data_IF_999017432839
#
_entry.id   IF_999017432839
#
_cell.length_a   1.000
_cell.length_b   1.000
_cell.length_c   1.000
_cell.angle_alpha   90.00
_cell.angle_beta   90.00
_cell.angle_gamma   90.00
#
_symmetry.space_group_name_H-M   'P 1'
#
loop_
_entity.id
_entity.type
_entity.pdbx_description
1 polymer ?
#
# COMPACT_ATOMS: atom_id res chain seq x y z
N UNK A 1 -75.80 -14.20 -8.05
CA UNK A 1 -74.60 -13.39 -8.69
C UNK A 1 -73.63 -12.85 -7.62
N UNK A 2 -74.32 -12.26 -6.49
CA UNK A 2 -73.33 -11.97 -5.62
C UNK A 2 -72.14 -12.39 -4.68
N UNK A 3 -72.65 -13.52 -4.87
CA UNK A 3 -71.44 -14.92 -3.87
C UNK A 3 -70.38 -15.09 -4.88
N UNK A 4 -70.70 -15.29 -6.13
CA UNK A 4 -69.68 -15.44 -7.05
C UNK A 4 -68.75 -14.18 -7.51
N UNK A 5 -68.89 -13.06 -7.23
CA UNK A 5 -68.32 -11.62 -7.30
C UNK A 5 -67.69 -11.62 -6.07
N UNK A 6 -67.72 -11.60 -5.06
CA UNK A 6 -66.64 -11.60 -3.44
C UNK A 6 -66.26 -12.82 -3.45
N UNK A 7 -65.88 -14.22 -4.36
CA UNK A 7 -65.20 -15.46 -4.59
C UNK A 7 -64.10 -14.61 -5.30
N UNK A 8 -64.40 -13.93 -6.50
CA UNK A 8 -63.50 -13.67 -7.38
C UNK A 8 -63.02 -12.55 -7.14
N UNK A 9 -63.39 -11.36 -6.06
CA UNK A 9 -62.65 -10.45 -6.05
C UNK A 9 -61.62 -10.25 -4.68
N UNK A 10 -62.02 -11.65 -3.92
CA UNK A 10 -60.95 -12.30 -2.86
C UNK A 10 -59.58 -12.53 -4.08
N UNK A 11 -60.02 -13.33 -4.49
CA UNK A 11 -58.67 -14.57 -5.40
C UNK A 11 -58.31 -13.47 -6.15
N UNK A 12 -58.76 -12.42 -6.81
CA UNK A 12 -57.78 -11.11 -7.32
C UNK A 12 -57.20 -10.52 -6.14
N UNK A 13 -57.62 -9.77 -4.85
CA UNK A 13 -56.98 -9.01 -3.72
C UNK A 13 -55.89 -10.13 -2.95
N UNK A 14 -56.14 -11.69 -3.14
CA UNK A 14 -54.80 -12.55 -2.79
C UNK A 14 -53.54 -12.58 -3.48
N UNK A 15 -53.98 -12.74 -4.91
CA UNK A 15 -52.86 -12.38 -6.15
C UNK A 15 -52.11 -11.14 -6.16
N UNK A 16 -52.65 -10.13 -6.29
CA UNK A 16 -52.10 -8.89 -5.78
C UNK A 16 -51.34 -8.70 -4.58
N UNK A 17 -51.60 -9.49 -4.02
CA UNK A 17 -50.83 -9.10 -2.41
C UNK A 17 -49.72 -9.87 -2.76
N UNK A 18 -50.06 -11.07 -3.09
CA UNK A 18 -48.88 -12.33 -3.67
C UNK A 18 -47.83 -11.81 -4.54
N UNK A 19 -48.17 -10.95 -5.74
CA UNK A 19 -48.05 -10.13 -6.59
C UNK A 19 -46.75 -9.32 -5.73
N UNK A 20 -46.83 -8.31 -4.56
CA UNK A 20 -46.79 -7.47 -4.02
C UNK A 20 -45.43 -7.90 -3.43
N UNK A 21 -45.54 -8.67 -2.31
CA UNK A 21 -45.00 -9.81 -1.63
C UNK A 21 -43.61 -10.11 -2.36
N UNK A 22 -43.80 -10.39 -3.29
CA UNK A 22 -43.06 -10.64 -4.59
C UNK A 22 -41.81 -9.94 -5.08
N UNK A 23 -42.13 -8.86 -5.63
CA UNK A 23 -41.77 -8.00 -5.98
C UNK A 23 -41.10 -7.09 -4.66
N UNK A 24 -41.61 -6.90 -3.58
CA UNK A 24 -41.32 -6.33 -2.66
C UNK A 24 -39.62 -7.43 -1.81
N UNK A 25 -40.06 -8.60 -2.33
CA UNK A 25 -38.61 -9.65 -1.92
C UNK A 25 -37.77 -9.25 -2.93
N UNK A 26 -37.92 -9.14 -4.11
CA UNK A 26 -36.94 -8.90 -5.24
C UNK A 26 -36.57 -7.45 -5.19
N UNK A 27 -37.02 -7.00 -4.62
CA UNK A 27 -36.58 -5.34 -4.51
C UNK A 27 -35.50 -5.49 -3.25
N UNK A 28 -36.30 -5.94 -1.85
CA UNK A 28 -34.81 -5.79 -0.78
C UNK A 28 -34.12 -7.00 -1.47
N UNK A 29 -33.98 -7.79 -1.97
CA UNK A 29 -33.21 -8.61 -2.32
C UNK A 29 -31.83 -8.11 -3.30
N UNK A 30 -32.50 -7.04 -4.02
CA UNK A 30 -32.04 -5.94 -4.87
C UNK A 30 -31.29 -4.51 -4.41
N UNK A 31 -32.32 -4.73 -3.17
CA UNK A 31 -31.41 -3.53 -2.56
C UNK A 31 -30.05 -3.40 -2.03
N UNK A 32 -28.92 -3.03 -2.64
CA UNK A 32 -27.82 -2.72 -2.42
C UNK A 32 -27.40 -3.15 -0.94
N UNK A 33 -27.11 -4.21 -0.38
CA UNK A 33 -26.70 -4.65 0.66
C UNK A 33 -25.33 -3.50 1.08
N UNK A 34 -25.53 -2.73 2.46
CA UNK A 34 -24.40 -1.99 2.49
C UNK A 34 -22.80 -2.90 2.27
N UNK A 35 -22.73 -1.93 1.43
CA UNK A 35 -21.63 -2.85 0.95
C UNK A 35 -20.59 -3.26 2.42
N UNK A 36 -20.03 -4.62 2.36
CA UNK A 36 -19.19 -4.67 2.89
C UNK A 36 -17.24 -4.53 2.79
N UNK A 37 -17.19 -3.89 3.14
CA UNK A 37 -15.27 -3.94 3.30
C UNK A 37 -14.55 -4.63 4.43
N UNK A 38 -14.07 -5.57 3.88
CA UNK A 38 -13.15 -5.98 4.74
C UNK A 38 -12.13 -5.34 5.84
N UNK A 39 -12.68 -5.78 6.92
CA UNK A 39 -11.65 -5.00 8.03
C UNK A 39 -10.14 -4.80 7.26
N UNK A 40 -9.51 -4.09 7.90
CA UNK A 40 -7.89 -4.17 7.45
C UNK A 40 -7.31 -5.51 8.29
N UNK A 41 -6.01 -6.27 8.12
CA UNK A 41 -5.77 -7.22 8.51
C UNK A 41 -4.00 -6.66 8.33
N UNK A 42 -2.96 -7.01 8.92
CA UNK A 42 -1.63 -7.05 8.82
C UNK A 42 -1.37 -7.39 7.95
N UNK A 43 -0.59 -7.07 6.74
CA UNK A 43 -0.24 -7.70 5.59
C UNK A 43 0.63 -8.85 5.65
N UNK A 44 1.56 -8.57 6.63
CA UNK A 44 2.53 -9.58 6.99
C UNK A 44 1.79 -11.36 7.73
N UNK A 45 0.77 -11.02 8.03
CA UNK A 45 -0.23 -12.15 8.23
C UNK A 45 -0.46 -12.97 7.54
N UNK A 46 -0.48 -12.20 6.13
CA UNK A 46 -1.15 -12.55 4.72
C UNK A 46 -0.32 -13.66 4.00
N UNK A 47 1.02 -13.31 4.39
CA UNK A 47 2.40 -14.33 3.77
C UNK A 47 2.03 -15.31 4.02
N UNK A 48 1.98 -16.53 2.60
CA UNK A 48 1.44 -18.15 2.71
C UNK A 48 2.90 -18.51 2.85
N UNK A 49 3.90 -18.77 3.82
CA UNK A 49 5.02 -19.41 3.68
C UNK A 49 5.40 -20.57 2.64
N UNK A 50 4.18 -21.42 2.83
CA UNK A 50 4.56 -22.79 1.89
C UNK A 50 3.97 -22.63 0.34
N UNK A 51 4.06 -21.44 0.00
CA UNK A 51 3.51 -20.78 -1.32
C UNK A 51 4.88 -20.29 -2.14
N UNK A 52 5.66 -19.55 -1.27
CA UNK A 52 7.13 -19.03 -1.61
C UNK A 52 8.11 -20.14 -2.05
N UNK A 53 8.42 -19.70 -3.60
CA UNK A 53 9.50 -20.48 -4.12
C UNK A 53 10.83 -20.41 -3.37
N UNK A 54 11.56 -20.76 -3.04
CA UNK A 54 13.20 -20.27 -1.67
C UNK A 54 13.77 -20.40 -2.72
N UNK A 55 14.36 -20.98 -4.12
CA UNK A 55 14.86 -20.32 -4.90
C UNK A 55 15.48 -18.75 -5.32
N UNK A 56 14.03 -18.07 -5.73
CA UNK A 56 13.59 -17.16 -6.00
C UNK A 56 14.34 -16.17 -5.03
N UNK A 57 13.38 -16.92 -3.62
CA UNK A 57 13.19 -15.71 -2.44
C UNK A 57 14.42 -15.24 -2.14
N UNK A 58 15.20 -16.67 -1.98
CA UNK A 58 16.78 -16.67 -1.24
C UNK A 58 17.82 -16.16 -2.63
N UNK A 59 17.18 -15.90 -3.39
CA UNK A 59 18.50 -14.95 -4.43
C UNK A 59 18.44 -13.19 -3.87
N UNK A 60 17.92 -12.59 -3.26
CA UNK A 60 17.92 -11.76 -2.53
C UNK A 60 18.37 -11.54 -1.73
N UNK A 61 19.04 -12.40 -0.71
CA UNK A 61 19.89 -12.79 0.16
C UNK A 61 21.11 -12.52 -0.78
N UNK A 62 21.35 -13.39 -2.19
CA UNK A 62 22.64 -13.22 -3.17
C UNK A 62 22.46 -11.40 -3.31
N UNK A 63 22.33 -10.88 -3.34
CA UNK A 63 22.37 -9.50 -3.94
C UNK A 63 21.73 -8.85 -5.21
N UNK A 64 20.54 -9.83 -5.45
CA UNK A 64 19.58 -9.26 -6.38
C UNK A 64 18.61 -8.57 -6.06
N UNK A 65 18.44 -7.52 -6.68
CA UNK A 65 17.69 -6.33 -6.01
C UNK A 65 15.74 -6.83 -5.55
N UNK A 66 14.98 -6.81 -4.66
CA UNK A 66 14.01 -6.86 -4.40
C UNK A 66 12.81 -6.60 -5.88
N UNK A 67 13.12 -5.37 -6.09
CA UNK A 67 12.43 -5.20 -7.49
C UNK A 67 12.83 -6.13 -8.79
N UNK A 68 13.76 -6.76 -9.21
CA UNK A 68 14.09 -7.77 -10.06
C UNK A 68 13.30 -8.95 -9.46
N UNK A 69 13.03 -9.14 -8.06
CA UNK A 69 12.83 -10.36 -7.68
C UNK A 69 11.45 -10.54 -7.75
N UNK A 70 11.11 -9.45 -7.29
CA UNK A 70 8.95 -9.13 -7.71
C UNK A 70 8.85 -9.42 -9.14
N UNK A 71 9.08 -8.29 -10.11
CA UNK A 71 9.02 -8.79 -11.37
C UNK A 71 9.37 -10.55 -12.04
N UNK A 72 10.92 -10.51 -11.65
CA UNK A 72 10.90 -12.38 -11.89
C UNK A 72 9.55 -13.24 -11.16
N UNK A 73 9.16 -12.90 -10.01
CA UNK A 73 8.17 -13.72 -9.38
C UNK A 73 6.27 -13.52 -10.53
N UNK A 74 6.30 -12.64 -10.65
CA UNK A 74 5.23 -12.02 -11.33
C UNK A 74 5.48 -12.58 -12.96
N UNK A 75 6.77 -13.04 -13.40
CA UNK A 75 6.52 -13.39 -14.89
C UNK A 75 6.78 -14.93 -14.48
N UNK A 76 6.92 -15.63 -13.53
CA UNK A 76 7.09 -17.01 -13.42
C UNK A 76 6.09 -17.40 -12.83
N UNK A 77 4.99 -16.39 -12.61
CA UNK A 77 3.40 -16.74 -11.64
C UNK A 77 3.59 -17.29 -10.25
N UNK A 78 4.88 -17.09 -9.61
CA UNK A 78 4.88 -17.01 -8.42
C UNK A 78 4.92 -16.16 -7.23
N UNK A 79 3.00 -15.78 -7.06
CA UNK A 79 2.53 -14.68 -6.85
C UNK A 79 2.70 -14.77 -5.07
N UNK A 80 3.11 -15.85 -4.74
CA UNK A 80 3.39 -15.49 -2.85
C UNK A 80 4.52 -15.38 -2.40
N UNK A 81 5.62 -15.63 -4.08
CA UNK A 81 6.91 -15.14 -3.24
C UNK A 81 6.84 -13.60 -3.67
N UNK A 82 5.83 -13.35 -4.95
CA UNK A 82 6.03 -11.69 -4.86
C UNK A 82 5.45 -11.16 -4.07
N UNK A 83 4.25 -11.65 -2.99
CA UNK A 83 3.83 -10.96 -2.09
C UNK A 83 4.85 -10.63 -1.14
N UNK A 84 5.30 -12.33 -0.60
CA UNK A 84 6.57 -11.84 0.39
C UNK A 84 7.48 -10.67 0.16
N UNK A 85 8.01 -10.62 -0.75
CA UNK A 85 8.83 -9.76 -1.24
C UNK A 85 8.67 -8.16 -1.16
N UNK A 86 7.31 -7.80 -1.21
CA UNK A 86 6.49 -6.81 -1.44
C UNK A 86 6.52 -6.23 -0.32
N UNK A 87 5.74 -7.07 0.76
CA UNK A 87 5.25 -6.57 2.10
C UNK A 87 6.48 -6.48 2.99
N UNK A 88 7.64 -7.35 2.72
CA UNK A 88 8.78 -7.15 3.37
C UNK A 88 9.56 -6.00 2.84
N UNK A 89 9.50 -5.48 1.69
CA UNK A 89 10.68 -4.62 0.76
C UNK A 89 10.08 -3.00 0.96
N UNK A 90 11.29 -2.67 2.18
CA UNK A 90 11.34 -0.92 2.50
C UNK A 90 12.02 -0.11 1.59
N UNK A 91 12.65 -1.09 0.14
CA UNK A 91 13.95 -0.08 -0.59
C UNK A 91 12.61 -0.14 -2.15
N UNK A 92 11.25 -0.68 -2.32
CA UNK A 92 10.69 -0.72 -3.18
C UNK A 92 10.04 0.97 -3.18
N UNK A 93 10.42 1.41 -4.52
CA UNK A 93 9.35 2.62 -4.24
C UNK A 93 8.04 2.82 -3.82
N UNK A 94 7.38 3.96 -3.53
CA UNK A 94 5.57 3.57 -3.76
C UNK A 94 5.00 3.63 -4.76
N UNK A 95 5.83 4.29 -5.74
CA UNK A 95 5.12 4.33 -7.20
C UNK A 95 5.45 2.68 -7.75
N UNK A 96 6.51 1.99 -7.70
CA UNK A 96 6.80 0.73 -7.84
C UNK A 96 6.35 -0.09 -7.14
N UNK A 97 5.96 -0.17 -5.92
CA UNK A 97 4.77 -1.05 -5.00
C UNK A 97 3.36 -1.10 -5.45
N UNK A 98 2.86 0.38 -5.68
CA UNK A 98 1.88 0.62 -6.07
C UNK A 98 1.07 -0.68 -7.18
N UNK A 99 2.30 -0.33 -8.36
CA UNK A 99 2.13 -1.18 -9.58
C UNK A 99 1.95 -2.66 -9.25
N UNK A 100 3.61 -2.84 -8.90
CA UNK A 100 3.50 -4.44 -8.35
C UNK A 100 2.22 -5.18 -7.57
N UNK A 101 1.69 -4.20 -6.92
CA UNK A 101 0.24 -4.72 -5.75
C UNK A 101 -0.65 -4.52 -6.87
N UNK A 102 -0.68 -4.29 -8.18
CA UNK A 102 -1.73 -4.45 -9.06
C UNK A 102 -1.91 -5.21 -9.91
N UNK A 103 -0.17 -5.56 -10.38
CA UNK A 103 0.09 -6.71 -11.21
C UNK A 103 -0.13 -8.14 -10.77
N UNK A 104 0.31 -7.96 -9.33
CA UNK A 104 0.17 -8.97 -8.29
C UNK A 104 -1.32 -9.70 -8.25
N UNK A 105 -2.41 -8.16 -7.99
CA UNK A 105 -3.96 -8.58 -8.13
C UNK A 105 -4.56 -9.18 -9.03
N UNK A 106 -3.90 -9.00 -10.13
CA UNK A 106 -4.18 -9.53 -11.88
C UNK A 106 -3.68 -10.70 -11.80
N UNK A 107 -2.23 -11.40 -10.82
CA UNK A 107 -1.86 -12.85 -11.20
C UNK A 107 -3.01 -13.59 -9.66
N UNK A 108 -3.50 -13.17 -8.44
CA UNK A 108 -4.56 -13.38 -7.49
C UNK A 108 -5.44 -13.94 -8.54
N UNK A 109 -6.30 -12.64 -9.22
CA UNK A 109 -7.24 -13.19 -9.72
C UNK A 109 -7.82 -14.17 -10.68
N UNK A 110 -6.31 -14.19 -11.56
CA UNK A 110 -6.15 -15.24 -12.71
C UNK A 110 -6.44 -16.93 -11.91
N UNK A 111 -5.49 -16.88 -10.76
CA UNK A 111 -5.69 -18.04 -9.88
C UNK A 111 -6.98 -18.36 -9.12
N UNK A 112 -8.50 -17.60 -9.25
CA UNK A 112 -9.47 -17.67 -8.52
C UNK A 112 -9.22 -17.33 -6.80
N UNK A 113 -7.85 -16.70 -6.31
CA UNK A 113 -7.64 -16.28 -5.24
C UNK A 113 -8.23 -14.88 -4.83
N UNK A 114 -9.65 -14.88 -5.14
CA UNK A 114 -10.17 -13.47 -5.04
C UNK A 114 -10.02 -12.57 -3.93
N UNK A 115 -9.78 -13.24 -2.75
CA UNK A 115 -9.49 -12.20 -1.59
C UNK A 115 -8.33 -11.60 -1.10
N UNK A 116 -7.18 -12.32 -1.91
CA UNK A 116 -5.81 -11.51 -2.16
C UNK A 116 -5.66 -10.61 -2.89
N UNK A 117 -6.59 -11.30 -4.29
CA UNK A 117 -6.76 -10.02 -5.49
C UNK A 117 -7.17 -8.77 -4.92
N UNK A 118 -8.53 -8.73 -4.01
CA UNK A 118 -9.22 -7.70 -3.61
C UNK A 118 -7.84 -6.90 -2.71
N UNK A 119 -7.17 -7.36 -1.55
CA UNK A 119 -6.15 -7.29 -0.64
C UNK A 119 -5.36 -6.09 -1.79
N UNK A 120 -4.55 -6.93 -2.40
CA UNK A 120 -3.49 -6.07 -3.08
C UNK A 120 -4.08 -4.59 -3.72
N UNK A 121 -5.58 -4.65 -4.65
CA UNK A 121 -5.80 -3.79 -5.28
C UNK A 121 -5.89 -2.70 -3.70
N UNK A 122 -6.47 -3.21 -2.41
CA UNK A 122 -6.82 -2.40 -1.29
C UNK A 122 -5.03 -1.45 -1.03
N UNK A 123 -4.13 -2.54 -0.67
CA UNK A 123 -3.19 -1.97 -0.87
C UNK A 123 -2.29 -0.87 -2.05
N UNK A 124 -2.35 -1.12 -3.12
CA UNK A 124 -2.54 -0.30 -3.93
C UNK A 124 -3.17 0.86 -3.71
N UNK A 125 -4.17 1.30 -3.69
CA UNK A 125 -4.81 2.34 -3.16
C UNK A 125 -4.34 2.83 -2.11
N UNK A 126 -4.08 2.25 -0.37
CA UNK A 126 -3.76 2.42 0.22
C UNK A 126 -2.28 3.69 0.21
N UNK A 127 -1.52 3.03 -0.86
CA UNK A 127 -0.20 3.74 -1.17
C UNK A 127 -0.42 4.75 -2.07
N UNK A 128 -1.26 4.88 -2.99
CA UNK A 128 -1.99 6.24 -3.65
C UNK A 128 -3.13 7.17 -2.94
N UNK A 129 -3.02 6.65 -1.72
CA UNK A 129 -3.84 7.92 -0.79
C UNK A 129 -3.05 8.30 0.29
N UNK A 130 -2.08 7.32 0.45
CA UNK A 130 -1.44 8.11 2.00
C UNK A 130 0.28 8.30 1.37
N UNK A 131 0.75 8.00 0.02
CA UNK A 131 1.92 8.15 -0.55
C UNK A 131 2.33 9.50 -1.04
N UNK A 132 3.28 10.49 -0.16
CA UNK A 132 3.57 11.83 -0.46
C UNK A 132 4.47 11.94 -1.79
N UNK A 133 4.73 11.08 -2.11
CA UNK A 133 6.26 10.79 -3.13
C UNK A 133 5.37 10.55 -4.69
N UNK A 134 4.19 10.22 -4.45
CA UNK A 134 3.19 9.87 -5.98
C UNK A 134 2.49 10.81 -6.14
N UNK A 135 2.80 11.41 -7.88
CA UNK A 135 2.47 12.44 -8.38
C UNK A 135 0.83 12.01 -9.05
N UNK A 136 0.14 13.28 -8.27
CA UNK A 136 -1.59 12.98 -9.00
C UNK A 136 -1.81 12.24 -10.04
N UNK A 137 -0.85 12.38 -11.28
CA UNK A 137 -1.35 11.53 -12.50
C UNK A 137 -1.63 10.04 -12.36
N UNK A 138 -0.22 9.81 -11.49
CA UNK A 138 -0.01 8.48 -11.24
C UNK A 138 -1.20 7.79 -9.94
N UNK A 139 -1.38 9.02 -9.19
CA UNK A 139 -2.31 8.31 -8.16
C UNK A 139 -3.86 8.16 -8.71
N UNK A 140 -4.23 8.88 -9.58
CA UNK A 140 -5.45 9.25 -10.19
C UNK A 140 -5.71 7.80 -11.25
N UNK A 141 -4.25 7.28 -11.51
CA UNK A 141 -4.44 6.10 -12.41
C UNK A 141 -4.03 4.57 -12.05
N UNK A 142 -4.01 4.83 -10.55
CA UNK A 142 -3.55 3.65 -9.45
C UNK A 142 -4.81 3.49 -9.11
N UNK A 143 -5.58 4.65 -8.72
CA UNK A 143 -7.05 4.36 -7.89
C UNK A 143 -7.87 3.80 -9.40
N UNK A 144 -8.03 4.16 -10.58
CA UNK A 144 -8.83 4.16 -11.56
C UNK A 144 -8.59 2.12 -11.56
N UNK A 145 -6.95 1.68 -11.79
CA UNK A 145 -6.90 0.45 -12.33
C UNK A 145 -7.27 -0.50 -10.95
N UNK A 146 -7.07 0.08 -9.49
CA UNK A 146 -7.54 -0.33 -8.41
C UNK A 146 -9.27 -0.48 -8.36
N UNK A 147 -9.95 0.31 -8.65
CA UNK A 147 -11.23 0.36 -9.02
C UNK A 147 -11.57 -0.50 -10.11
N UNK A 148 -11.19 -0.52 -11.02
CA UNK A 148 -11.72 -1.51 -12.70
C UNK A 148 -11.16 -3.35 -12.12
N UNK A 149 -10.23 -3.23 -11.41
CA UNK A 149 -9.57 -4.22 -10.63
C UNK A 149 -10.65 -5.28 -9.99
N UNK A 150 -11.23 -4.32 -9.15
CA UNK A 150 -12.12 -4.57 -7.80
C UNK A 150 -13.37 -5.14 -8.34
N UNK A 151 -14.13 -4.27 -9.62
CA UNK A 151 -15.23 -4.60 -10.01
C UNK A 151 -15.38 -5.76 -10.59
N UNK A 152 -14.43 -6.26 -11.48
CA UNK A 152 -14.05 -7.64 -12.00
C UNK A 152 -14.22 -8.84 -11.10
N UNK A 153 -13.71 -8.17 -9.62
CA UNK A 153 -14.07 -8.97 -8.71
C UNK A 153 -15.41 -9.20 -8.15
N UNK A 154 -16.45 -7.83 -8.61
CA UNK A 154 -17.30 -8.08 -7.98
C UNK A 154 -17.83 -6.84 -6.50
N UNK A 155 -16.72 -6.45 -6.31
CA UNK A 155 -16.38 -5.71 -5.28
C UNK A 155 -16.51 -4.30 -5.42
N UNK A 156 -17.70 -4.20 -5.74
CA UNK A 156 -18.57 -2.77 -6.44
C UNK A 156 -18.34 -1.93 -5.09
N UNK A 157 -18.40 -1.92 -3.87
CA UNK A 157 -18.15 -1.00 -3.06
C UNK A 157 -16.86 -0.65 -3.22
N UNK A 158 -15.87 -1.47 -3.10
CA UNK A 158 -14.09 -0.65 -3.34
C UNK A 158 -13.91 0.16 -4.27
N UNK A 159 -14.77 -0.86 -5.40
CA UNK A 159 -14.81 -0.45 -6.25
C UNK A 159 -15.18 1.31 -7.27
N UNK A 160 -16.37 1.46 -6.41
CA UNK A 160 -16.69 2.67 -6.35
C UNK A 160 -15.59 3.73 -5.72
N UNK A 161 -15.24 3.21 -4.60
CA UNK A 161 -14.27 4.43 -3.87
C UNK A 161 -13.49 4.73 -4.22
N UNK A 162 -12.40 3.55 -5.29
CA UNK A 162 -11.26 3.82 -5.72
C UNK A 162 -11.72 4.91 -7.14
N UNK A 163 -12.82 4.50 -7.52
CA UNK A 163 -13.30 5.38 -8.85
C UNK A 163 -13.93 6.57 -8.54
N UNK A 164 -14.25 7.11 -7.50
CA UNK A 164 -14.76 8.45 -6.80
C UNK A 164 -13.22 8.97 -6.58
N UNK A 165 -11.80 8.35 -5.98
CA UNK A 165 -11.03 8.85 -5.59
C UNK A 165 -10.17 9.34 -6.53
N UNK A 166 -9.92 8.54 -7.66
CA UNK A 166 -9.34 9.06 -9.65
C UNK A 166 -10.12 10.09 -10.00
N UNK A 167 -11.86 10.27 -9.98
CA UNK A 167 -12.53 11.55 -10.03
C UNK A 167 -12.25 12.57 -9.49
N UNK A 168 -12.10 12.72 -8.44
CA UNK A 168 -11.87 13.68 -7.19
C UNK A 168 -10.43 14.17 -7.78
N UNK A 169 -9.49 13.45 -8.06
CA UNK A 169 -8.23 13.86 -8.49
C UNK A 169 -8.40 14.45 -9.77
N UNK A 170 -8.88 13.91 -10.88
CA UNK A 170 -9.32 14.36 -11.94
C UNK A 170 -9.94 15.71 -11.94
N UNK A 171 -10.75 15.58 -11.15
CA UNK A 171 -11.40 17.44 -10.77
C UNK A 171 -10.53 18.42 -10.32
N UNK A 172 -10.28 18.25 -9.44
CA UNK A 172 -9.75 18.83 -8.49
C UNK A 172 -8.13 19.56 -8.77
N UNK A 173 -7.38 18.61 -8.62
CA UNK A 173 -5.81 18.62 -8.45
C UNK A 173 -5.37 20.01 -10.04
N UNK A 174 -4.78 20.59 -9.22
CA UNK A 174 -4.00 21.62 -10.58
C UNK A 174 -2.98 20.83 -11.69
N UNK A 175 -2.58 19.71 -10.94
CA UNK A 175 -1.24 19.04 -11.55
C UNK A 175 -1.36 18.26 -12.37
N UNK A 176 -2.48 17.66 -12.70
CA UNK A 176 -3.27 17.07 -13.88
C UNK A 176 -3.06 17.53 -15.31
N UNK A 177 -2.11 17.07 -16.21
CA UNK A 177 -2.40 17.95 -17.67
C UNK A 177 -3.60 17.72 -17.94
N UNK A 178 -3.75 18.69 -18.84
CA UNK A 178 -4.74 18.73 -19.93
C UNK A 178 -5.89 17.14 -20.96
N UNK A 179 -4.10 16.47 -21.21
CA UNK A 179 -4.15 15.48 -21.92
C UNK A 179 -4.57 14.33 -21.07
N UNK A 180 -3.92 14.40 -20.39
CA UNK A 180 -3.91 12.72 -18.94
C UNK A 180 -5.65 13.06 -18.39
N UNK A 181 -6.29 14.88 -18.19
CA UNK A 181 -7.57 14.25 -17.42
C UNK A 181 -8.56 14.05 -18.19
N UNK A 182 -8.43 14.70 -19.92
CA UNK A 182 -9.28 13.94 -20.90
C UNK A 182 -9.28 11.94 -20.33
N UNK A 183 -7.94 11.74 -20.54
CA UNK A 183 -7.74 9.91 -20.05
C UNK A 183 -8.47 10.12 -19.49
N UNK A 184 -8.66 10.35 -18.04
CA UNK A 184 -8.91 9.99 -16.83
C UNK A 184 -9.99 9.87 -16.51
N UNK A 185 -11.05 10.88 -17.21
CA UNK A 185 -12.14 10.99 -17.22
C UNK A 185 -12.68 9.44 -18.55
N UNK A 186 -11.83 9.48 -19.60
CA UNK A 186 -12.42 8.50 -20.82
C UNK A 186 -12.30 6.90 -19.87
N UNK A 187 -11.57 6.90 -18.63
CA UNK A 187 -11.36 5.70 -18.16
C UNK A 187 -12.73 5.20 -17.15
N UNK A 188 -12.63 6.55 -16.35
CA UNK A 188 -14.22 6.91 -15.68
C UNK A 188 -15.02 6.60 -16.02
N UNK A 189 -15.68 7.03 -16.84
CA UNK A 189 -16.70 6.70 -17.89
C UNK A 189 -16.57 5.05 -17.81
N UNK A 190 -15.74 4.26 -18.39
CA UNK A 190 -15.68 2.81 -18.43
C UNK A 190 -15.80 2.29 -17.37
N UNK A 191 -15.18 2.69 -15.94
CA UNK A 191 -14.82 2.26 -14.61
C UNK A 191 -16.53 2.35 -14.05
N UNK A 192 -17.25 3.28 -14.18
CA UNK A 192 -18.46 3.35 -13.37
C UNK A 192 -19.54 3.03 -14.14
N UNK A 193 -19.61 2.89 -15.47
CA UNK A 193 -20.31 1.88 -16.03
C UNK A 193 -19.93 0.16 -15.70
N UNK A 194 -19.10 -0.07 -15.52
CA UNK A 194 -18.78 -1.97 -15.33
C UNK A 194 -19.38 -1.86 -13.83
N UNK A 195 -19.05 -0.71 -13.12
CA UNK A 195 -20.22 -0.90 -11.64
C UNK A 195 -21.56 -0.85 -11.62
N UNK A 196 -22.18 -0.63 -12.68
CA UNK A 196 -23.82 -0.19 -12.88
C UNK A 196 -24.30 1.65 -12.63
N UNK A 197 -22.91 2.26 -12.26
CA UNK A 197 -23.50 3.52 -11.96
C UNK A 197 -23.60 4.29 -13.38
N UNK A 198 -24.90 4.75 -13.73
CA UNK A 198 -25.02 5.26 -15.48
C UNK A 198 -24.93 7.05 -15.13
N UNK A 199 -24.80 7.81 -13.66
CA UNK A 199 -24.87 9.29 -13.76
C UNK A 199 -23.70 9.57 -13.71
N UNK A 200 -22.31 8.91 -12.62
CA UNK A 200 -21.10 8.90 -12.78
C UNK A 200 -20.94 9.19 -13.70
N UNK A 201 -21.17 7.74 -14.46
CA UNK A 201 -20.83 7.13 -15.77
C UNK A 201 -20.77 8.49 -17.21
N UNK A 202 -22.00 8.91 -16.81
CA UNK A 202 -22.71 9.73 -18.06
C UNK A 202 -21.55 11.43 -17.75
N UNK A 203 -21.31 11.61 -16.50
CA UNK A 203 -21.08 13.06 -16.07
C UNK A 203 -19.26 13.39 -16.51
N UNK A 204 -18.89 11.53 -16.47
CA UNK A 204 -17.46 11.57 -16.59
C UNK A 204 -17.28 12.10 -18.05
N UNK A 205 -17.99 11.01 -19.20
CA UNK A 205 -18.04 11.11 -20.33
C UNK A 205 -18.26 13.01 -21.03
N UNK A 206 -19.38 13.76 -20.39
CA UNK A 206 -19.31 14.69 -20.23
C UNK A 206 -18.11 15.58 -20.21
N UNK A 207 -17.51 15.72 -19.22
CA UNK A 207 -16.31 16.08 -18.61
C UNK A 207 -15.22 16.06 -19.56
N UNK A 208 -15.33 14.42 -20.50
CA UNK A 208 -14.09 14.59 -20.76
C UNK A 208 -13.85 15.12 -22.56
N UNK A 209 -15.09 15.65 -22.61
CA UNK A 209 -15.45 16.23 -24.02
C UNK A 209 -15.01 17.96 -23.58
N UNK A 210 -15.10 18.42 -22.22
CA UNK A 210 -15.19 19.95 -22.38
C UNK A 210 -13.50 20.22 -22.48
N UNK A 211 -13.03 21.72 -22.82
CA UNK A 211 -11.79 22.15 -23.39
C UNK A 211 -11.59 22.50 -21.79
N UNK A 212 -10.36 21.72 -21.46
CA UNK A 212 -9.45 22.25 -20.45
C UNK A 212 -8.46 23.01 -20.73
N UNK A 213 -8.14 23.66 -19.48
CA UNK A 213 -7.53 25.03 -19.54
C UNK A 213 -5.92 24.51 -19.32
N UNK A 214 -4.92 25.40 -20.65
CA UNK A 214 -3.97 24.44 -20.89
C UNK A 214 -2.50 25.16 -19.94
N UNK A 215 -3.23 25.37 -18.37
CA UNK A 215 -2.20 25.68 -17.88
C UNK A 215 -2.05 24.81 -17.27
N UNK A 216 -0.28 24.34 -16.93
CA UNK A 216 0.50 23.55 -16.38
C UNK A 216 0.78 23.79 -15.58
N UNK A 217 0.78 23.00 -13.90
CA UNK A 217 1.42 23.77 -12.74
C UNK A 217 2.48 22.91 -12.40
N UNK A 218 3.53 22.78 -12.63
CA UNK A 218 4.33 21.23 -12.09
C UNK A 218 4.29 21.19 -10.58
N UNK A 219 3.91 20.19 -10.13
CA UNK A 219 3.81 19.59 -8.70
C UNK A 219 5.16 19.72 -8.59
N UNK A 220 5.27 20.23 -6.82
CA UNK A 220 6.37 20.14 -6.37
C UNK A 220 6.92 19.21 -5.75
N UNK A 221 8.04 18.24 -5.45
CA UNK A 221 8.72 17.41 -5.20
C UNK A 221 8.48 17.38 -3.29
N UNK A 222 8.21 16.52 -2.77
CA UNK A 222 8.52 16.52 -1.19
C UNK A 222 9.31 16.82 -0.43
N UNK A 223 8.87 17.86 0.36
CA UNK A 223 9.68 18.37 1.25
C UNK A 223 11.06 18.20 1.86
N UNK A 224 10.81 16.58 2.48
CA UNK A 224 11.38 15.75 3.13
C UNK A 224 12.57 14.81 2.33
N UNK A 225 14.22 14.57 2.62
CA UNK A 225 14.73 14.19 1.62
C UNK A 225 14.35 12.38 1.30
N UNK A 226 15.09 12.18 0.49
CA UNK A 226 14.73 10.77 0.22
C UNK A 226 16.44 10.52 0.96
N UNK A 227 16.44 9.22 1.63
CA UNK A 227 17.41 8.56 2.40
C UNK A 227 18.39 8.12 1.61
N UNK A 228 19.68 8.31 1.29
CA UNK A 228 20.77 7.80 0.96
C UNK A 228 21.56 6.52 1.29
N UNK A 229 22.37 5.35 0.91
CA UNK A 229 22.86 4.34 1.24
C UNK A 229 24.40 4.98 1.53
N UNK A 230 24.26 4.92 2.94
CA UNK A 230 25.30 4.86 3.69
C UNK A 230 26.41 4.38 3.43
N UNK A 231 27.56 4.81 3.56
CA UNK A 231 28.98 3.79 3.15
C UNK A 231 29.26 3.20 4.40
N UNK A 232 29.50 1.63 3.98
CA UNK A 232 29.78 1.19 5.01
C UNK A 232 31.03 0.81 5.70
N UNK A 233 31.29 -0.03 6.41
CA UNK A 233 32.57 -0.34 7.28
C UNK A 233 33.38 -1.66 6.04
N UNK A 234 35.00 -1.74 5.33
CA UNK A 234 35.53 -2.72 4.84
C UNK A 234 35.05 -4.00 5.33
N UNK A 235 35.18 -4.23 6.98
CA UNK A 235 34.42 -5.49 7.44
C UNK A 235 33.17 -5.97 7.04
N UNK A 236 32.53 -5.20 7.01
CA UNK A 236 30.81 -4.97 6.84
C UNK A 236 30.12 -5.56 5.19
N UNK A 237 31.11 -4.45 4.18
CA UNK A 237 31.30 -5.03 3.10
C UNK A 237 31.71 -6.52 2.60
N UNK A 238 32.61 -6.88 3.59
CA UNK A 238 33.53 -8.29 3.24
C UNK A 238 32.50 -9.13 3.90
N UNK A 239 31.72 -9.62 4.49
CA UNK A 239 30.73 -10.17 5.81
C UNK A 239 29.48 -9.86 4.56
N UNK A 240 29.29 -9.00 4.23
CA UNK A 240 28.07 -8.98 2.81
C UNK A 240 28.52 -9.89 1.73
N UNK A 241 29.74 -9.56 1.17
CA UNK A 241 29.99 -10.25 -0.15
C UNK A 241 30.13 -11.86 0.32
N UNK A 242 30.55 -12.27 2.02
CA UNK A 242 30.08 -13.84 2.37
C UNK A 242 28.79 -14.01 2.14
N UNK A 243 27.76 -13.44 2.75
CA UNK A 243 26.86 -13.55 2.44
C UNK A 243 26.22 -13.88 1.21
N UNK A 244 26.62 -13.02 -0.01
CA UNK A 244 25.77 -13.32 -0.99
C UNK A 244 26.65 -14.37 -1.73
N UNK A 245 27.71 -14.75 -1.55
CA UNK A 245 28.59 -15.92 -1.97
C UNK A 245 28.03 -17.05 -1.64
N UNK A 246 27.51 -17.25 -0.91
CA UNK A 246 26.84 -18.31 0.45
C UNK A 246 25.59 -18.15 -0.10
N UNK A 247 24.19 -17.53 -0.34
CA UNK A 247 23.20 -17.52 -0.60
C UNK A 247 23.14 -18.12 -2.17
N UNK A 248 24.05 -17.12 -3.64
CA UNK A 248 24.01 -17.65 -4.48
C UNK A 248 24.23 -18.96 -4.62
N UNK A 249 25.36 -19.84 -3.68
CA UNK A 249 25.67 -20.95 -4.06
C UNK A 249 24.48 -21.99 -3.34
N UNK A 250 23.83 -21.16 -2.45
CA UNK A 250 22.44 -21.87 -1.96
C UNK A 250 20.70 -22.07 -3.12
N UNK A 251 21.08 -21.06 -3.64
CA UNK A 251 19.63 -21.04 -4.78
C UNK A 251 20.57 -21.25 -5.99
N UNK A 252 21.40 -21.59 -6.33
CA UNK A 252 22.10 -22.98 -7.49
C UNK A 252 21.27 -24.26 -7.00
N UNK A 253 22.27 -24.80 -5.89
CA UNK A 253 21.08 -26.04 -5.73
C UNK A 253 19.97 -26.45 -5.21
N UNK A 254 19.22 -25.19 -5.05
CA UNK A 254 17.74 -24.73 -5.19
C UNK A 254 17.19 -25.05 -6.24
N UNK A 255 17.81 -24.46 -7.33
CA UNK A 255 17.33 -24.79 -8.77
C UNK A 255 17.75 -25.80 -9.61
N UNK A 256 18.91 -26.51 -8.72
CA UNK A 256 19.33 -27.74 -9.70
C UNK A 256 19.00 -28.85 -9.29
N UNK A 257 18.26 -28.64 -7.87
CA UNK A 257 18.01 -30.44 -7.06
C UNK A 257 15.91 -30.07 -7.31
N UNK A 258 15.29 -28.43 -7.68
CA UNK A 258 13.91 -29.02 -7.79
C UNK A 258 13.47 -28.02 -6.23
N UNK A 259 14.17 -27.26 -5.71
CA UNK A 259 13.16 -26.92 -4.43
C UNK A 259 14.05 -27.46 -3.24
N UNK A 260 15.16 -28.38 -3.41
CA UNK A 260 16.21 -28.70 -2.45
C UNK A 260 17.47 -28.44 -1.95
N UNK A 261 17.98 -28.65 -0.48
CA UNK A 261 19.27 -27.93 -0.48
C UNK A 261 20.08 -28.61 0.56
N UNK A 262 21.25 -29.07 0.45
CA UNK A 262 22.17 -29.20 1.25
C UNK A 262 21.75 -28.66 2.89
N UNK A 263 22.02 -29.34 3.84
CA UNK A 263 21.79 -28.93 5.33
C UNK A 263 23.45 -28.19 5.38
N UNK A 264 24.43 -28.48 4.82
CA UNK A 264 25.39 -27.32 4.68
C UNK A 264 25.45 -26.31 4.20
N UNK A 265 24.60 -26.28 3.07
CA UNK A 265 24.54 -25.25 2.01
C UNK A 265 23.80 -23.90 2.63
N UNK A 266 22.75 -24.70 3.57
CA UNK A 266 21.79 -23.56 4.15
C UNK A 266 22.72 -23.29 5.84
N UNK A 267 23.20 -23.90 6.60
CA UNK A 267 24.71 -23.72 7.53
C UNK A 267 25.29 -22.56 6.88
N UNK A 268 25.93 -22.45 6.00
CA UNK A 268 26.80 -21.62 5.27
C UNK A 268 26.22 -20.17 5.47
N UNK A 269 24.80 -20.29 4.38
CA UNK A 269 24.04 -19.48 4.61
C UNK A 269 23.55 -18.34 5.92
N UNK A 270 23.66 -19.27 6.89
CA UNK A 270 23.25 -19.21 8.46
C UNK A 270 24.54 -18.35 8.76
N UNK A 271 25.54 -18.88 9.03
CA UNK A 271 26.96 -18.69 9.20
C UNK A 271 27.01 -17.40 8.79
N UNK A 272 27.38 -17.05 7.60
CA UNK A 272 27.40 -15.74 7.08
C UNK A 272 26.28 -14.91 7.26
N UNK A 273 24.85 -15.05 7.54
CA UNK A 273 24.49 -14.04 7.93
C UNK A 273 23.88 -13.49 9.11
N UNK A 274 24.93 -14.55 10.35
CA UNK A 274 25.27 -13.77 11.33
C UNK A 274 26.54 -13.50 11.59
N UNK A 275 27.23 -13.64 10.95
CA UNK A 275 28.41 -12.69 11.03
C UNK A 275 28.31 -11.36 10.68
N UNK A 276 27.69 -11.36 9.53
CA UNK A 276 27.28 -9.80 8.50
C UNK A 276 26.55 -9.60 10.02
N UNK A 277 25.66 -9.72 10.55
CA UNK A 277 24.57 -8.77 11.83
C UNK A 277 25.72 -8.87 12.92
N UNK A 278 26.13 -9.06 13.23
CA UNK A 278 27.82 -8.98 14.44
C UNK A 278 28.58 -7.43 13.97
N UNK A 279 28.42 -7.52 12.89
CA UNK A 279 29.78 -6.54 12.39
C UNK A 279 28.44 -5.15 11.82
N UNK A 280 27.33 -5.62 11.26
CA UNK A 280 26.24 -4.47 10.26
C UNK A 280 25.59 -3.37 11.49
N UNK A 281 25.09 -3.92 12.76
CA UNK A 281 24.44 -3.42 13.39
C UNK A 281 25.31 -2.46 14.80
N UNK A 282 26.42 -2.52 15.14
CA UNK A 282 27.69 -1.86 15.62
C UNK A 282 28.00 -0.56 14.98
N UNK A 283 28.11 -1.40 13.56
CA UNK A 283 28.78 -0.30 12.40
C UNK A 283 27.75 0.96 12.62
N UNK A 284 26.60 1.08 12.49
CA UNK A 284 25.14 1.67 12.44
C UNK A 284 25.38 2.33 13.70
N UNK A 285 25.61 1.66 14.94
CA UNK A 285 25.52 2.57 15.86
C UNK A 285 26.84 3.46 16.27
N UNK A 286 28.16 2.83 15.52
CA UNK A 286 28.99 3.99 15.71
C UNK A 286 28.89 4.87 14.64
N UNK A 287 28.34 4.78 13.63
CA UNK A 287 27.86 6.04 12.51
C UNK A 287 27.21 6.61 13.04
N UNK A 288 25.96 6.31 13.67
CA UNK A 288 25.43 7.17 13.84
C UNK A 288 25.80 8.08 15.29
N UNK A 289 26.38 7.72 16.00
CA UNK A 289 27.32 8.51 17.18
C UNK A 289 28.40 9.35 16.78
N UNK A 290 28.48 9.30 15.37
CA UNK A 290 29.88 9.96 14.64
C UNK A 290 29.04 10.97 13.56
N UNK A 291 27.38 10.66 12.93
CA UNK A 291 27.49 11.92 12.27
C UNK A 291 26.50 13.04 12.72
N UNK A 292 27.36 14.17 12.23
CA UNK A 292 26.65 15.83 12.90
C UNK A 292 25.53 16.01 12.24
N UNK A 293 25.13 15.26 11.29
CA UNK A 293 24.08 15.64 10.14
C UNK A 293 22.65 14.97 10.32
N UNK A 294 21.66 15.80 10.82
CA UNK A 294 20.79 14.96 11.40
C UNK A 294 20.00 14.12 9.58
N UNK A 295 20.11 14.40 8.57
CA UNK A 295 20.19 14.09 7.12
C UNK A 295 20.84 12.60 7.14
N UNK A 296 21.84 12.39 7.40
CA UNK A 296 23.31 11.60 7.63
C UNK A 296 22.65 10.43 8.58
N UNK A 297 22.09 10.64 9.59
CA UNK A 297 21.62 9.72 10.86
C UNK A 297 20.44 8.98 9.97
N UNK A 298 19.37 9.93 9.58
CA UNK A 298 18.09 9.42 8.95
C UNK A 298 18.66 8.45 7.69
N UNK A 299 19.62 9.14 6.80
CA UNK A 299 20.23 7.62 6.06
C UNK A 299 20.76 6.48 6.63
N UNK A 300 21.31 6.66 7.74
CA UNK A 300 21.79 5.08 8.44
C UNK A 300 20.78 4.57 9.10
N UNK A 301 19.52 5.18 9.64
CA UNK A 301 18.66 4.53 10.64
C UNK A 301 17.64 3.92 9.29
N UNK A 302 17.60 4.56 8.02
CA UNK A 302 16.79 3.73 6.99
C UNK A 302 17.38 2.53 6.67
N UNK A 303 18.70 2.81 6.57
CA UNK A 303 19.46 1.05 6.41
C UNK A 303 19.62 0.19 7.07
N UNK A 304 18.95 0.84 8.64
CA UNK A 304 19.09 0.12 9.80
C UNK A 304 17.89 -0.76 9.13
N UNK A 305 16.82 -0.17 8.98
CA UNK A 305 15.53 -0.86 9.24
C UNK A 305 15.57 -1.75 7.79
N UNK A 306 16.34 -1.74 6.73
CA UNK A 306 16.17 -2.12 5.72
C UNK A 306 16.87 -3.53 5.78
N UNK A 307 18.28 -3.57 7.06
CA UNK A 307 18.61 -5.00 7.34
C UNK A 307 17.82 -5.12 8.26
N UNK A 308 17.05 -5.17 9.24
CA UNK A 308 16.02 -5.27 10.84
C UNK A 308 14.81 -6.06 9.69
N UNK A 309 14.53 -5.41 8.79
CA UNK A 309 13.06 -6.56 8.01
C UNK A 309 13.77 -7.36 7.28
N UNK A 310 14.72 -7.51 7.07
CA UNK A 310 15.84 -8.81 6.17
C UNK A 310 15.60 -9.86 7.14
N UNK A 311 15.94 -9.31 8.68
CA UNK A 311 16.04 -10.06 9.49
C UNK A 311 14.71 -10.95 10.14
N UNK A 312 13.52 -9.95 9.70
CA UNK A 312 11.87 -10.43 10.44
C UNK A 312 11.64 -10.77 9.15
N UNK A 313 12.18 -10.85 7.89
CA UNK A 313 11.67 -11.79 6.82
C UNK A 313 11.88 -13.04 7.03
N UNK A 314 13.55 -13.00 7.78
CA UNK A 314 14.03 -14.67 7.56
C UNK A 314 13.56 -15.42 9.03
N UNK A 315 12.73 -14.66 9.97
CA UNK A 315 12.25 -15.16 11.39
C UNK A 315 10.86 -15.54 11.25
N UNK A 316 10.28 -14.83 10.05
CA UNK A 316 8.94 -15.17 9.77
C UNK A 316 9.04 -16.11 8.59
N UNK A 317 9.96 -16.66 7.72
CA UNK A 317 10.01 -18.13 7.01
C UNK A 317 9.30 -16.95 5.51
N UNK A 318 9.69 -15.83 5.17
CA UNK A 318 9.18 -15.36 4.56
C UNK A 318 10.51 -15.38 2.82
N UNK A 319 11.18 -16.49 3.21
CA UNK A 319 12.22 -17.17 2.42
C UNK A 319 11.42 -18.36 1.84
N UNK A 320 10.38 -19.34 2.49
CA UNK A 320 10.23 -20.29 2.03
C UNK A 320 10.67 -21.42 2.39
N UNK A 321 11.65 -20.74 3.62
CA UNK A 321 12.38 -22.10 4.11
C UNK A 321 12.95 -21.52 5.40
N UNK A 322 13.35 -22.71 6.80
CA UNK A 322 13.69 -22.11 7.74
C UNK A 322 15.63 -21.97 7.67
N UNK A 323 15.87 -20.64 7.82
CA UNK A 323 17.21 -20.41 7.17
C UNK A 323 18.08 -19.63 8.70
N UNK A 324 17.70 -18.94 9.30
CA UNK A 324 18.41 -18.83 11.22
C UNK A 324 17.52 -19.46 11.96
N UNK A 325 17.47 -20.73 12.08
CA UNK A 325 16.49 -20.92 13.46
C UNK A 325 16.41 -20.22 14.73
N UNK A 326 17.83 -19.43 15.40
CA UNK A 326 18.25 -18.26 16.11
C UNK A 326 17.16 -16.97 16.48
N UNK A 327 17.06 -16.38 14.60
CA UNK A 327 16.05 -15.62 13.88
C UNK A 327 14.66 -15.72 14.50
N UNK A 328 14.02 -17.08 13.98
CA UNK A 328 12.85 -17.15 13.91
C UNK A 328 12.51 -17.62 15.53
N UNK A 329 13.41 -17.54 16.94
CA UNK A 329 13.17 -18.18 17.50
C UNK A 329 13.15 -16.70 18.54
N UNK A 330 13.50 -15.72 17.71
CA UNK A 330 13.23 -14.44 18.39
C UNK A 330 12.75 -13.10 17.84
N UNK A 331 11.79 -13.87 17.10
CA UNK A 331 10.89 -12.93 15.80
C UNK A 331 10.48 -11.71 16.52
N UNK A 332 10.03 -11.84 17.92
CA UNK A 332 9.28 -10.29 19.14
C UNK A 332 10.20 -9.85 19.08
N UNK A 333 11.58 -10.12 19.33
CA UNK A 333 12.70 -9.50 19.73
C UNK A 333 13.46 -8.31 18.87
N UNK A 334 12.91 -9.05 17.18
CA UNK A 334 13.51 -8.37 16.00
C UNK A 334 12.44 -7.48 15.71
N UNK A 335 11.17 -7.46 15.87
CA UNK A 335 9.90 -6.92 15.64
C UNK A 335 10.04 -5.64 16.66
N UNK A 336 10.84 -5.96 17.88
CA UNK A 336 11.04 -4.49 19.06
C UNK A 336 11.84 -3.79 18.23
N UNK A 337 13.01 -4.59 17.92
CA UNK A 337 14.24 -3.29 17.02
C UNK A 337 13.21 -3.17 16.60
N UNK A 338 12.68 -3.54 14.90
CA UNK A 338 12.77 -2.64 14.12
C UNK A 338 11.42 -1.51 14.19
N UNK A 339 10.69 -1.99 15.66
CA UNK A 339 9.47 -0.76 16.43
C UNK A 339 10.75 0.24 16.57
N UNK A 340 12.06 0.15 17.41
CA UNK A 340 12.21 1.29 17.79
C UNK A 340 13.57 2.04 16.72
N UNK A 341 13.64 1.52 15.58
CA UNK A 341 14.43 1.97 14.22
C UNK A 341 13.63 2.44 13.82
N UNK A 342 12.21 2.84 13.76
CA UNK A 342 11.06 3.46 13.56
C UNK A 342 10.75 4.57 14.24
N UNK A 343 10.57 4.09 15.59
CA UNK A 343 10.87 5.46 16.52
C UNK A 343 11.78 6.63 16.11
N UNK A 344 12.66 6.22 16.02
CA UNK A 344 14.15 6.86 15.99
C UNK A 344 14.00 7.44 14.48
N UNK A 345 13.21 6.75 13.50
CA UNK A 345 13.65 7.65 12.09
C UNK A 345 12.49 8.81 12.57
N UNK A 346 11.57 8.52 12.67
CA UNK A 346 10.12 9.85 13.39
C UNK A 346 10.54 11.08 14.18
N UNK A 347 11.57 10.34 14.84
CA UNK A 347 12.07 11.45 15.68
C UNK A 347 12.90 12.33 14.95
N UNK A 348 13.72 11.74 14.03
CA UNK A 348 14.83 12.63 13.32
C UNK A 348 14.22 13.50 12.10
N UNK A 349 13.00 12.90 11.35
CA UNK A 349 12.41 13.52 10.80
C UNK A 349 11.85 15.01 11.53
N UNK A 350 11.47 14.70 12.45
CA UNK A 350 10.71 15.91 13.48
C UNK A 350 11.93 16.98 13.74
N UNK A 351 13.01 16.72 14.26
CA UNK A 351 14.14 16.97 14.61
C UNK A 351 14.37 18.16 13.33
N UNK A 352 14.69 17.58 12.06
CA UNK A 352 14.60 17.91 10.74
C UNK A 352 13.73 19.09 10.42
N UNK A 353 12.44 18.59 10.72
CA UNK A 353 11.59 19.64 10.00
C UNK A 353 11.58 20.71 11.31
N UNK A 354 11.91 20.68 12.32
CA UNK A 354 12.13 21.70 13.77
C UNK A 354 13.07 22.95 12.83
N UNK A 355 14.41 22.44 12.39
CA UNK A 355 15.27 22.96 11.86
C UNK A 355 14.86 23.66 10.29
N UNK A 356 14.03 23.66 9.90
CA UNK A 356 13.56 24.30 8.36
C UNK A 356 13.59 25.73 8.76
N UNK A 357 13.90 26.36 7.91
CA UNK A 357 13.70 28.09 7.82
C UNK A 357 12.89 28.62 7.72
N UNK A 358 12.02 27.86 6.69
CA UNK A 358 10.55 28.39 6.24
C UNK A 358 9.18 27.67 6.91
N UNK A 359 8.60 28.41 7.42
CA UNK A 359 7.20 28.09 8.53
C UNK A 359 6.34 27.43 6.91
N UNK A 360 6.29 27.96 6.11
CA UNK A 360 5.57 27.41 5.00
C UNK A 360 5.87 25.74 4.74
N UNK A 361 7.36 25.64 4.76
CA UNK A 361 7.84 24.12 4.71
C UNK A 361 7.41 23.20 5.66
N UNK A 362 7.62 23.79 7.07
CA UNK A 362 7.66 23.29 8.13
C UNK A 362 5.70 22.10 7.97
N UNK A 363 5.11 22.93 7.95
CA UNK A 363 3.51 22.57 8.06
C UNK A 363 3.25 21.43 6.72
N UNK A 364 3.96 21.72 5.92
CA UNK A 364 4.20 20.61 4.41
C UNK A 364 5.09 19.23 5.02
N UNK A 365 6.13 19.13 5.13
CA UNK A 365 6.74 18.47 6.15
C UNK A 365 6.24 17.37 7.23
N UNK A 366 5.12 18.28 7.71
CA UNK A 366 4.79 17.75 9.28
C UNK A 366 3.55 17.09 9.05
N UNK A 367 3.09 16.73 7.80
CA UNK A 367 1.62 16.47 7.41
C UNK A 367 2.94 15.16 5.87
N UNK A 368 3.29 15.38 5.31
CA UNK A 368 4.42 14.22 4.53
C UNK A 368 4.92 13.64 6.13
N UNK A 369 5.23 13.77 6.97
CA UNK A 369 5.96 13.19 7.56
C UNK A 369 5.07 12.03 8.67
N UNK A 370 3.90 12.35 8.92
CA UNK A 370 2.38 12.00 9.16
C UNK A 370 1.74 11.08 7.89
N UNK A 371 1.65 11.12 6.94
CA UNK A 371 1.50 10.37 5.85
C UNK A 371 3.05 8.96 5.53
N UNK A 372 3.96 9.33 5.92
CA UNK A 372 4.66 8.41 5.46
C UNK A 372 5.03 7.08 7.03
N UNK A 373 4.38 7.47 8.12
CA UNK A 373 4.64 7.29 9.55
C UNK A 373 2.65 6.06 8.77
N UNK A 374 1.98 6.80 8.56
CA UNK A 374 0.86 6.00 8.89
C UNK A 374 1.03 5.09 7.42
N UNK A 375 1.46 5.26 6.00
CA UNK A 375 1.77 4.38 5.31
C UNK A 375 2.62 3.32 5.36
N UNK A 376 3.94 3.18 6.56
CA UNK A 376 4.57 2.36 7.22
C UNK A 376 3.79 1.44 7.92
N UNK A 377 3.13 1.74 8.95
CA UNK A 377 2.44 1.15 9.78
C UNK A 377 0.79 0.08 9.15
N UNK A 378 0.58 1.10 7.90
CA UNK A 378 -0.91 0.20 7.01
C UNK A 378 -0.20 -0.47 6.44
N UNK A 379 1.23 -0.97 5.74
CA UNK A 379 1.65 -1.64 4.68
C UNK A 379 2.68 -2.46 5.89
N UNK A 380 2.52 -2.73 7.05
CA UNK A 380 2.68 -3.89 7.88
C UNK A 380 4.09 -3.33 8.43
N UNK A 381 4.57 -2.68 7.97
CA UNK A 381 6.31 -2.70 8.10
C UNK A 381 6.72 -2.10 8.87
N UNK A 382 5.84 -0.72 9.65
CA UNK A 382 6.11 -0.37 10.99
C UNK A 382 5.30 -1.03 12.47
N UNK A 383 5.55 -2.19 13.21
CA UNK A 383 5.55 -2.83 13.90
C UNK A 383 4.32 -1.99 15.37
N UNK A 384 3.56 -2.32 16.02
CA UNK A 384 2.69 -1.81 16.97
C UNK A 384 2.71 -0.22 16.47
N UNK A 385 2.52 0.10 15.74
CA UNK A 385 2.33 1.84 14.94
C UNK A 385 1.03 2.33 15.88
N UNK A 386 1.14 3.49 16.26
CA UNK A 386 -0.11 4.08 17.30
C UNK A 386 -0.71 4.81 16.39
N UNK A 387 -1.68 3.87 15.79
CA UNK A 387 -2.51 3.96 14.76
C UNK A 387 -3.42 5.46 15.01
N UNK A 388 -4.57 5.45 15.99
CA UNK A 388 -5.25 6.04 16.09
C UNK A 388 -5.01 7.17 16.57
N UNK A 389 -3.30 7.70 17.26
CA UNK A 389 -2.87 9.22 17.86
C UNK A 389 -2.48 9.72 16.30
N UNK A 390 -1.64 8.72 15.22
CA UNK A 390 -1.48 9.17 14.25
C UNK A 390 -2.38 9.54 13.23
N UNK A 391 -3.08 9.41 13.20
CA UNK A 391 -4.46 9.53 12.48
C UNK A 391 -5.02 10.77 12.84
N UNK A 392 -5.02 11.02 14.51
CA UNK A 392 -5.34 12.33 14.60
C UNK A 392 -4.62 13.33 14.56
N UNK A 393 -3.52 13.30 14.82
CA UNK A 393 -2.28 14.62 14.18
C UNK A 393 -2.20 14.68 12.87
N UNK A 394 -2.66 13.55 12.26
CA UNK A 394 -2.55 13.85 10.72
C UNK A 394 -3.96 14.78 9.99
N UNK A 395 -4.63 14.90 11.02
CA UNK A 395 -6.26 16.00 10.69
C UNK A 395 -5.69 16.92 11.13
N UNK A 396 -5.12 16.86 12.75
CA UNK A 396 -4.44 18.19 12.96
C UNK A 396 -3.60 18.84 11.96
N UNK A 397 -2.29 18.33 11.54
CA UNK A 397 -1.65 19.20 10.15
C UNK A 397 -2.42 19.10 9.34
N UNK A 398 -3.12 18.21 8.52
CA UNK A 398 -4.27 19.09 7.22
C UNK A 398 -4.89 20.04 7.42
N UNK A 399 -5.45 20.06 8.72
CA UNK A 399 -6.54 21.41 8.91
C UNK A 399 -5.67 22.83 9.03
N UNK A 400 -4.56 23.00 9.35
CA UNK A 400 -3.60 24.19 9.71
C UNK A 400 -3.35 24.09 8.39
N UNK A 401 -2.95 23.16 7.11
CA UNK A 401 -2.59 23.08 5.78
C UNK A 401 -3.52 23.86 4.93
N UNK A 402 -4.99 23.24 5.39
CA UNK A 402 -6.12 24.14 4.65
C UNK A 402 -6.18 25.44 4.73
N UNK A 403 -5.87 26.13 5.84
CA UNK A 403 -5.91 27.61 6.40
C UNK A 403 -4.52 28.15 5.78
N UNK A 404 -3.31 27.91 5.90
CA UNK A 404 -2.62 28.63 5.36
C UNK A 404 -1.98 28.66 4.08
N UNK A 405 -2.48 27.18 3.56
CA UNK A 405 -2.36 27.12 2.16
C UNK A 405 -3.53 26.66 1.68
N UNK A 406 -4.28 27.10 1.16
CA UNK A 406 -5.92 26.63 0.35
C UNK A 406 -5.38 26.35 -0.96
N UNK A 407 -6.23 25.24 -1.33
CA UNK A 407 -6.43 25.05 -2.97
C UNK A 407 -4.85 24.06 -3.54
N UNK A 408 -4.03 24.19 -2.64
CA UNK A 408 -2.69 23.73 -2.81
C UNK A 408 -2.69 22.53 -3.47
N UNK A 409 -3.32 21.37 -2.57
CA UNK A 409 -2.90 19.87 -2.64
C UNK A 409 -4.46 19.05 -1.92
N UNK A 410 -4.53 18.21 -2.87
CA UNK A 410 -5.86 17.80 -1.98
C UNK A 410 -5.54 16.84 -0.58
N UNK A 411 -6.03 16.85 0.45
CA UNK A 411 -6.10 16.34 1.48
C UNK A 411 -6.26 15.01 2.13
N UNK A 412 -5.35 14.54 2.85
CA UNK A 412 -6.15 13.28 3.55
C UNK A 412 -7.00 13.71 4.50
N UNK A 413 -7.98 12.88 4.62
CA UNK A 413 -8.96 12.61 5.35
C UNK A 413 -9.56 11.26 6.16
N UNK A 414 -9.70 10.55 6.87
CA UNK A 414 -10.40 9.42 7.22
C UNK A 414 -11.70 9.39 7.20
N UNK A 415 -12.33 8.78 6.80
CA UNK A 415 -14.29 8.38 6.55
C UNK A 415 -14.52 6.73 6.91
N UNK A 416 -15.49 6.47 7.22
CA UNK A 416 -16.38 5.01 7.64
C UNK A 416 -16.83 5.17 6.10
N UNK A 417 -16.09 4.25 5.42
CA UNK A 417 -16.66 3.51 4.03
C UNK A 417 -17.19 2.02 4.42
N UNK A 418 -18.26 1.63 4.05
CA UNK A 418 -18.93 0.43 4.70
C UNK A 418 -18.09 -0.12 6.01
N UNK A 419 -18.79 1.17 7.29
CA UNK A 419 -18.43 0.58 8.39
C UNK A 419 -17.21 0.76 8.78
N UNK A 420 -15.80 0.64 7.82
CA UNK A 420 -14.20 0.72 8.50
C UNK A 420 -13.79 2.07 7.74
N UNK A 421 -13.06 2.51 8.69
CA UNK A 421 -12.17 3.95 8.65
C UNK A 421 -11.09 3.42 7.65
N UNK A 422 -11.33 4.63 6.36
CA UNK A 422 -10.73 4.43 5.26
C UNK A 422 -10.06 5.76 4.95
N UNK A 423 -9.01 5.73 4.79
CA UNK A 423 -7.98 6.88 4.20
C UNK A 423 -8.53 7.49 2.98
N UNK A 424 -9.04 8.83 2.38
CA UNK A 424 -9.98 9.23 1.24
C UNK A 424 -8.81 10.59 1.07
N UNK A 425 -8.87 10.80 -0.23
CA UNK A 425 -8.69 12.17 -0.35
C UNK A 425 -9.62 13.06 -1.30
N UNK A 426 -9.81 14.66 -0.39
CA UNK A 426 -10.68 15.43 -0.38
C UNK A 426 -9.90 17.17 -0.92
N UNK A 427 -11.19 17.67 -1.70
CA UNK A 427 -10.82 19.31 -1.50
C UNK A 427 -10.65 19.44 0.16
N UNK A 428 -10.38 20.73 -0.20
CA UNK A 428 -10.43 21.55 1.56
C UNK A 428 -11.69 21.85 1.42
N UNK A 429 -12.65 22.04 0.68
CA UNK A 429 -14.48 22.58 1.12
C UNK A 429 -15.18 21.20 1.80
N UNK A 430 -14.57 20.31 1.31
CA UNK A 430 -14.61 18.84 2.17
C UNK A 430 -14.51 18.16 3.12
N UNK A 431 -13.21 18.21 3.16
CA UNK A 431 -12.25 18.35 4.22
C UNK A 431 -12.93 19.31 5.68
N UNK A 432 -13.23 20.57 5.60
CA UNK A 432 -13.99 21.53 6.19
C UNK A 432 -15.41 20.88 6.70
N UNK A 433 -16.14 20.41 5.49
CA UNK A 433 -17.35 19.94 6.14
C UNK A 433 -17.20 18.55 6.67
N UNK A 434 -16.24 17.96 6.64
CA UNK A 434 -16.54 16.52 7.15
C UNK A 434 -15.68 17.17 8.54
N UNK A 435 -14.69 17.69 8.96
CA UNK A 435 -14.39 18.08 9.59
C UNK A 435 -15.12 19.02 11.37
N UNK A 436 -16.20 19.46 10.30
CA UNK A 436 -16.80 20.69 11.48
C UNK A 436 -17.88 20.01 12.18
N UNK A 437 -18.54 18.65 11.17
CA UNK A 437 -19.73 17.75 12.18
C UNK A 437 -19.24 16.92 13.27
#
# INVERSE_FOLDING_TARGET
>A
MRKSVLVILAGVTGLLVIVGVVSLAVYFSMRPQPFQVPPWSDPLTMVNNRGIDPALAVAGLGGVSDRELVAQALTEGRADTAFAILVFSPSISDRESAGDFILLADRYQKNNQRDRAAYCFRLAGTIATLSPELPDSVRADTFILAGEGLARLGEFGLAQLYLDQAYNVATVSPYVQPAIRRMLFQRLHKGYQAIGDRERARASLDLSAEPFTAVVVAEPPPVLPVAEVPPMPLEVQQAEAARWQAAQKLTQQLVERGGRASENAIRDVTVALLNEDQLRLPAYDAQLTAATQVAAQVSIVQARINWLVTKLRIARGGYGMSLVPEWEAQAEQVRADLTKAYELLFALYAEQIVAMPDASQIEVASEEVLRREILAGTLGRYPNYPEQQRVKQLMEATARLVQSRPGAEMRVVVLPYGGVDSFVLVDDASFTAITQK
#
